data_IF_581047895655
#
_entry.id   IF_581047895655
#
_cell.length_a   1.000
_cell.length_b   1.000
_cell.length_c   1.000
_cell.angle_alpha   90.00
_cell.angle_beta   90.00
_cell.angle_gamma   90.00
#
_symmetry.space_group_name_H-M   'P 1'
#
loop_
_entity.id
_entity.type
_entity.pdbx_description
1 polymer ?
#
# COMPACT_ATOMS: atom_id res chain seq x y z
N UNK A 1 39.04 -8.29 10.79
CA UNK A 1 38.56 -8.12 12.58
C UNK A 1 38.20 -6.22 12.13
N UNK A 2 36.89 -6.13 13.19
CA UNK A 2 35.80 -4.98 13.11
C UNK A 2 37.31 -3.64 13.44
N UNK A 3 36.08 -2.30 12.76
CA UNK A 3 34.90 -1.96 13.07
C UNK A 3 34.78 -0.63 12.37
N UNK A 4 33.18 -1.03 11.60
CA UNK A 4 31.94 0.04 12.04
C UNK A 4 32.80 1.84 12.03
N UNK A 5 31.76 2.81 11.58
CA UNK A 5 30.81 3.11 12.32
C UNK A 5 30.63 4.71 10.95
N UNK A 6 29.64 4.85 10.24
CA UNK A 6 29.20 6.29 10.17
C UNK A 6 27.98 6.20 9.51
N UNK A 7 26.87 5.38 9.80
CA UNK A 7 25.47 5.97 9.59
C UNK A 7 25.40 7.23 9.47
N UNK A 8 25.10 8.01 8.83
CA UNK A 8 24.81 9.34 8.87
C UNK A 8 23.09 9.19 9.09
N UNK A 9 22.92 9.47 9.90
CA UNK A 9 21.49 9.46 10.54
C UNK A 9 21.04 10.72 11.16
N UNK A 10 21.32 11.55 10.43
CA UNK A 10 20.42 13.13 10.92
C UNK A 10 20.51 13.55 9.93
N UNK A 11 20.21 13.87 8.77
CA UNK A 11 20.09 14.70 7.52
C UNK A 11 19.27 14.41 6.37
N UNK A 12 18.56 13.40 6.56
CA UNK A 12 17.92 12.71 5.72
C UNK A 12 16.47 12.40 5.22
N UNK A 13 15.20 12.91 6.53
CA UNK A 13 14.21 12.17 6.60
C UNK A 13 13.20 13.00 6.75
N UNK A 14 13.09 14.72 6.03
CA UNK A 14 12.45 15.55 5.84
C UNK A 14 12.84 16.42 4.72
N UNK A 15 12.27 15.53 3.61
CA UNK A 15 12.20 16.29 2.38
C UNK A 15 10.55 16.92 2.46
N UNK A 16 10.42 17.95 2.26
CA UNK A 16 8.93 18.04 2.26
C UNK A 16 8.74 18.11 1.14
N UNK A 17 8.59 16.93 -0.04
CA UNK A 17 7.52 16.42 -0.86
C UNK A 17 6.42 16.26 -0.16
N UNK A 18 6.04 17.12 0.02
CA UNK A 18 4.53 17.17 0.15
C UNK A 18 3.89 17.41 -1.37
N UNK A 19 3.80 16.15 -2.28
CA UNK A 19 3.04 16.87 -3.27
C UNK A 19 2.10 17.46 -3.51
N UNK A 20 1.98 18.63 -4.52
CA UNK A 20 0.49 19.57 -4.56
C UNK A 20 -0.54 18.52 -4.41
N UNK A 21 -0.52 17.20 -5.50
CA UNK A 21 -1.66 16.67 -5.00
C UNK A 21 -1.67 15.70 -3.39
N UNK A 22 -0.96 15.40 -2.87
CA UNK A 22 -0.87 15.04 -1.24
C UNK A 22 -1.61 16.11 -0.37
N UNK A 23 -1.03 17.60 -0.93
CA UNK A 23 -2.00 18.67 -0.17
C UNK A 23 -3.46 18.49 -0.09
N UNK A 24 -4.36 18.74 -1.83
CA UNK A 24 -5.36 18.87 -2.17
C UNK A 24 -5.89 17.62 -1.30
N UNK A 25 -5.38 16.20 -1.11
CA UNK A 25 -6.39 15.07 -0.69
C UNK A 25 -6.21 15.22 1.24
N UNK A 26 -5.93 16.30 1.55
CA UNK A 26 -6.13 16.27 2.84
C UNK A 26 -7.36 17.03 3.06
N UNK A 27 -7.78 17.69 1.77
CA UNK A 27 -9.12 18.45 1.91
C UNK A 27 -10.35 17.48 1.91
N UNK A 28 -9.92 15.97 1.48
CA UNK A 28 -11.22 15.18 1.27
C UNK A 28 -10.85 14.68 2.82
N UNK A 29 -12.33 14.24 3.58
CA UNK A 29 -12.55 13.26 4.64
C UNK A 29 -12.75 12.10 4.36
N UNK A 30 -11.88 11.63 5.12
CA UNK A 30 -10.94 9.91 5.47
C UNK A 30 -12.56 9.44 5.64
N UNK A 31 -12.37 7.91 4.87
CA UNK A 31 -13.24 6.75 4.95
C UNK A 31 -12.93 6.05 6.34
N UNK A 32 -14.13 5.89 7.03
CA UNK A 32 -14.12 5.54 8.47
C UNK A 32 -14.94 4.18 8.19
N UNK A 33 -15.16 3.35 9.32
CA UNK A 33 -15.89 2.58 9.71
C UNK A 33 -15.39 1.24 8.94
N UNK A 34 -16.42 0.32 8.75
CA UNK A 34 -16.19 -0.94 7.84
C UNK A 34 -16.00 -0.73 6.34
N UNK A 35 -14.93 -1.13 5.67
CA UNK A 35 -14.70 -0.58 4.32
C UNK A 35 -14.74 -2.18 3.56
N UNK A 36 -15.31 -1.99 2.45
CA UNK A 36 -15.05 -3.07 1.25
C UNK A 36 -13.86 -2.63 0.19
N UNK A 37 -13.73 -3.60 -0.45
CA UNK A 37 -12.91 -3.35 -1.14
C UNK A 37 -13.51 -2.40 -2.34
N UNK A 38 -14.01 -2.27 -2.73
CA UNK A 38 -15.31 -1.72 -3.72
C UNK A 38 -15.31 -0.08 -3.24
N UNK A 39 -15.15 0.38 -1.60
CA UNK A 39 -15.41 1.61 -1.19
C UNK A 39 -13.43 2.61 -1.05
N UNK A 40 -13.06 1.07 -1.12
CA UNK A 40 -11.33 1.38 -1.59
C UNK A 40 -10.91 1.88 -3.30
N UNK A 41 -11.39 1.72 -4.23
CA UNK A 41 -11.43 1.56 -5.35
C UNK A 41 -12.05 2.65 -5.87
N UNK A 42 -12.90 3.01 -5.68
CA UNK A 42 -13.97 4.17 -5.50
C UNK A 42 -13.34 5.43 -4.40
N UNK A 43 -12.16 5.04 -4.12
CA UNK A 43 -12.04 6.30 -3.35
C UNK A 43 -10.49 7.61 -4.10
N UNK A 44 -11.46 8.29 -3.83
CA UNK A 44 -11.17 9.50 -4.43
C UNK A 44 -9.33 9.56 -4.49
N UNK A 45 -8.53 10.04 -4.91
CA UNK A 45 -6.83 10.44 -5.30
C UNK A 45 -6.31 8.65 -5.03
N UNK A 46 -6.87 7.67 -5.26
CA UNK A 46 -6.50 6.75 -5.48
C UNK A 46 -6.33 5.68 -6.72
N UNK A 47 -6.78 6.88 -7.62
CA UNK A 47 -6.93 6.27 -8.90
C UNK A 47 -5.61 6.03 -9.83
N UNK A 48 -4.66 6.59 -9.29
CA UNK A 48 -3.09 6.41 -9.98
C UNK A 48 -2.74 5.16 -9.33
N UNK A 49 -3.12 5.20 -8.39
CA UNK A 49 -2.40 3.87 -6.93
C UNK A 49 -2.82 2.61 -7.47
N UNK A 50 -4.39 2.27 -7.91
CA UNK A 50 -5.15 1.30 -8.56
C UNK A 50 -4.82 1.15 -10.32
N UNK A 51 -4.32 2.38 -11.43
CA UNK A 51 -3.67 2.25 -12.01
C UNK A 51 -2.38 1.44 -11.92
N UNK A 52 -1.54 1.86 -11.18
CA UNK A 52 0.03 1.41 -11.20
C UNK A 52 0.13 -0.02 -11.62
N UNK A 53 0.93 -0.60 -12.53
CA UNK A 53 0.96 -1.88 -13.00
C UNK A 53 2.04 -2.35 -11.99
N UNK A 54 1.76 -3.29 -10.86
CA UNK A 54 2.25 -4.21 -9.59
C UNK A 54 2.43 -5.74 -10.22
N UNK A 55 3.67 -6.09 -10.36
CA UNK A 55 3.92 -7.20 -10.75
C UNK A 55 4.84 -7.71 -9.22
N UNK A 56 4.15 -8.93 -8.76
CA UNK A 56 4.72 -9.91 -7.68
C UNK A 56 5.67 -10.40 -8.33
N UNK A 57 6.63 -10.99 -6.77
CA UNK A 57 7.31 -11.85 -7.45
C UNK A 57 6.68 -13.56 -7.85
N UNK A 58 7.40 -13.62 -8.39
CA UNK A 58 6.44 -15.31 -8.73
C UNK A 58 6.52 -16.41 -8.13
N UNK A 59 7.66 -16.76 -7.22
CA UNK A 59 7.95 -17.35 -6.36
C UNK A 59 6.68 -17.09 -5.22
N UNK A 60 6.86 -15.76 -4.89
CA UNK A 60 5.85 -15.44 -3.36
C UNK A 60 4.62 -15.85 -4.19
N UNK A 61 4.37 -15.68 -5.27
CA UNK A 61 2.54 -15.97 -5.64
C UNK A 61 2.17 -17.63 -5.79
N UNK A 62 3.54 -18.37 -6.26
CA UNK A 62 3.36 -19.54 -6.39
C UNK A 62 2.96 -20.26 -4.90
N UNK A 63 3.59 -19.60 -3.61
CA UNK A 63 2.99 -20.38 -2.05
C UNK A 63 2.11 -19.28 -1.65
N UNK A 64 2.00 -18.70 -2.13
CA UNK A 64 0.47 -17.54 -1.57
C UNK A 64 -0.51 -18.45 -2.41
N UNK A 65 -0.65 -18.47 -3.17
CA UNK A 65 -1.80 -19.64 -4.28
C UNK A 65 -1.99 -21.03 -3.35
N UNK A 66 -1.10 -21.65 -3.19
CA UNK A 66 -0.50 -23.07 -2.85
C UNK A 66 -1.14 -22.66 -1.50
N UNK A 67 -1.15 -21.57 -0.42
CA UNK A 67 -1.23 -21.96 1.07
C UNK A 67 -2.54 -20.98 1.86
N UNK A 68 -2.93 -19.99 1.02
CA UNK A 68 -3.85 -18.69 1.72
C UNK A 68 -5.31 -18.83 1.71
N UNK A 69 -5.80 -19.92 0.91
CA UNK A 69 -7.07 -20.19 0.62
C UNK A 69 -8.32 -20.29 1.41
N UNK A 70 -7.71 -20.57 3.04
CA UNK A 70 -8.57 -20.35 3.81
C UNK A 70 -7.91 -19.55 5.41
N UNK A 71 -7.16 -18.61 4.69
CA UNK A 71 -6.53 -17.56 5.70
C UNK A 71 -7.53 -16.05 5.37
N UNK A 72 -7.62 -15.69 6.37
CA UNK A 72 -8.63 -14.23 6.57
C UNK A 72 -7.62 -13.28 7.09
N UNK A 73 -7.57 -12.01 6.00
CA UNK A 73 -7.09 -11.02 6.43
C UNK A 73 -7.94 -9.53 7.38
N UNK A 74 -7.76 -9.38 7.96
CA UNK A 74 -7.88 -8.31 8.60
C UNK A 74 -6.88 -6.91 8.64
N UNK A 75 -7.73 -5.85 7.70
CA UNK A 75 -6.53 -5.13 7.29
C UNK A 75 -7.49 -3.42 7.58
N UNK A 76 -6.09 -2.87 8.97
CA UNK A 76 -6.91 -1.21 9.12
C UNK A 76 -6.02 -0.57 8.30
N UNK A 77 -7.50 0.16 7.60
CA UNK A 77 -6.85 1.00 6.62
C UNK A 77 -7.02 2.45 6.81
N UNK A 78 -6.07 3.60 6.68
CA UNK A 78 -6.33 5.14 6.65
C UNK A 78 -6.25 5.79 5.24
N UNK A 79 -7.10 5.95 4.74
CA UNK A 79 -7.22 6.73 3.30
C UNK A 79 -6.48 7.84 2.90
N UNK A 80 -6.01 8.69 3.99
CA UNK A 80 -5.26 9.50 3.61
C UNK A 80 -4.01 9.59 3.93
N UNK A 81 -3.68 8.33 4.56
CA UNK A 81 -2.05 7.71 4.71
C UNK A 81 -1.58 7.26 3.21
N UNK A 82 -0.27 7.92 2.96
CA UNK A 82 0.54 7.51 1.35
C UNK A 82 1.35 6.17 1.13
N UNK A 83 1.29 5.55 2.68
CA UNK A 83 1.86 4.10 2.41
C UNK A 83 0.53 3.13 2.44
N UNK A 84 -0.36 3.52 2.85
CA UNK A 84 -1.97 2.57 2.62
C UNK A 84 -2.35 3.02 1.08
N UNK A 85 -2.40 4.13 0.87
CA UNK A 85 -2.44 4.15 -0.70
C UNK A 85 -1.05 3.49 -1.74
N UNK A 86 -0.41 3.53 -0.96
CA UNK A 86 0.82 2.50 -2.13
C UNK A 86 0.45 1.11 -2.00
N UNK A 87 0.60 0.78 -0.64
CA UNK A 87 0.73 -0.84 -0.52
C UNK A 87 -0.94 -1.43 -0.10
N UNK A 88 -2.15 -1.03 0.06
CA UNK A 88 -3.79 -1.70 -0.06
C UNK A 88 -3.70 -2.13 -1.76
N UNK A 89 -3.44 -1.32 -2.30
CA UNK A 89 -4.00 -1.52 -4.03
C UNK A 89 -2.80 -2.83 -4.23
N UNK A 90 -1.61 -2.63 -4.24
CA UNK A 90 -0.59 -3.73 -4.40
C UNK A 90 -1.19 -4.68 -3.99
N UNK A 91 -1.69 -5.33 -2.55
CA UNK A 91 -2.10 -6.32 -2.07
C UNK A 91 -3.04 -6.82 -2.50
N UNK A 92 -4.09 -5.66 -2.65
CA UNK A 92 -5.01 -6.97 -3.73
C UNK A 92 -4.81 -7.27 -4.95
N UNK A 93 -3.70 -6.34 -5.69
CA UNK A 93 -3.11 -6.88 -7.10
C UNK A 93 -2.45 -8.19 -6.58
N UNK A 94 -1.80 -8.34 -5.66
CA UNK A 94 -1.03 -9.91 -4.97
C UNK A 94 -2.39 -11.29 -5.32
N UNK A 95 -3.27 -10.60 -4.37
CA UNK A 95 -4.36 -11.69 -4.35
C UNK A 95 -4.75 -11.85 -5.40
N UNK A 96 -5.31 -11.03 -6.31
CA UNK A 96 -5.69 -10.99 -8.06
C UNK A 96 -4.43 -12.01 -8.63
N UNK A 97 -3.32 -11.84 -8.97
CA UNK A 97 -2.20 -12.65 -9.50
C UNK A 97 -2.36 -14.12 -9.23
N UNK A 98 -2.12 -14.44 -7.39
CA UNK A 98 -2.61 -15.19 -6.89
C UNK A 98 -3.76 -16.07 -6.97
N UNK A 99 -4.78 -15.88 -7.82
CA UNK A 99 -6.04 -16.57 -7.72
C UNK A 99 -6.92 -16.75 -6.83
N UNK A 100 -7.29 -15.61 -5.85
CA UNK A 100 -7.76 -15.24 -4.41
C UNK A 100 -8.85 -14.45 -4.39
N UNK A 101 -8.21 -13.21 -5.12
CA UNK A 101 -9.21 -11.74 -5.25
C UNK A 101 -10.42 -11.91 -5.97
#
# INVERSE_FOLDING_TARGET
MKARSNCCWSDMLCSPVVSLEDSMLRNLAPLTGRLSRADLESCPGWEASWAEAYRADPAALATIGAHAGGLEALIFNATWCPDCRREVPRFFKILDQAGLG
#
